data_IF_217061880826
#
_entry.id   IF_217061880826
#
_cell.length_a   1.000
_cell.length_b   1.000
_cell.length_c   1.000
_cell.angle_alpha   90.00
_cell.angle_beta   90.00
_cell.angle_gamma   90.00
#
_symmetry.space_group_name_H-M   'P 1'
#
loop_
_entity.id
_entity.type
_entity.pdbx_description
1 polymer ?
#
# COMPACT_ATOMS: atom_id res chain seq x y z
N UNK A 1 -12.43 -17.13 -1.79
CA UNK A 1 -10.77 -16.58 -1.30
C UNK A 1 -9.99 -16.53 -1.92
N UNK A 2 -9.81 -15.14 -2.09
CA UNK A 2 -8.59 -14.07 -2.70
C UNK A 2 -7.34 -14.94 -1.91
N UNK A 3 -6.64 -15.25 -3.32
CA UNK A 3 -5.14 -15.54 -3.81
C UNK A 3 -4.18 -14.24 -3.22
N UNK A 4 -2.70 -14.20 -3.14
CA UNK A 4 -1.85 -13.49 -2.97
C UNK A 4 -1.91 -13.03 -4.43
N UNK A 5 -1.94 -14.08 -5.98
CA UNK A 5 -1.53 -13.66 -7.51
C UNK A 5 -2.60 -12.75 -7.46
N UNK A 6 -3.81 -12.97 -7.19
CA UNK A 6 -5.31 -12.25 -7.43
C UNK A 6 -5.33 -11.18 -7.04
N UNK A 7 -4.66 -10.72 -5.51
CA UNK A 7 -4.45 -9.14 -5.13
C UNK A 7 -3.48 -8.46 -5.74
N UNK A 8 -2.37 -9.34 -6.27
CA UNK A 8 -1.21 -8.91 -6.69
C UNK A 8 -1.44 -8.32 -8.49
N UNK A 9 -2.23 -9.27 -9.20
CA UNK A 9 -2.87 -8.88 -10.62
C UNK A 9 -3.92 -7.79 -10.21
N UNK A 10 -4.75 -7.46 -9.10
CA UNK A 10 -5.13 -6.53 -9.26
C UNK A 10 -4.97 -4.97 -8.73
N UNK A 11 -3.87 -5.00 -7.98
CA UNK A 11 -2.65 -3.72 -7.97
C UNK A 11 -2.34 -3.60 -9.01
N UNK A 12 -1.87 -4.59 -10.17
CA UNK A 12 -1.20 -4.22 -11.45
C UNK A 12 -2.03 -3.41 -12.33
N UNK A 13 -3.20 -3.36 -12.12
CA UNK A 13 -4.04 -2.96 -13.11
C UNK A 13 -4.23 -1.67 -12.71
N UNK A 14 -3.92 -0.53 -11.76
CA UNK A 14 -3.64 0.66 -10.93
C UNK A 14 -2.36 1.07 -11.83
N UNK A 15 -1.30 0.28 -12.55
CA UNK A 15 0.20 1.06 -13.05
C UNK A 15 -0.30 2.38 -13.47
N UNK A 16 0.57 3.42 -13.62
CA UNK A 16 0.19 4.60 -14.47
C UNK A 16 -0.49 5.15 -13.95
N UNK A 17 -1.47 5.14 -13.20
CA UNK A 17 -2.85 5.86 -12.23
C UNK A 17 -1.91 6.77 -12.06
N UNK A 18 -2.23 7.99 -12.33
CA UNK A 18 -1.37 9.26 -11.63
C UNK A 18 -2.27 9.41 -10.32
N UNK A 19 -0.75 9.87 -9.40
CA UNK A 19 -1.05 10.45 -7.85
C UNK A 19 -1.77 11.51 -7.74
N UNK A 20 -2.32 11.59 -6.91
CA UNK A 20 -3.41 12.51 -5.89
C UNK A 20 -3.68 12.60 -5.04
N UNK A 21 -3.65 12.86 -3.71
CA UNK A 21 -4.32 13.33 -2.51
C UNK A 21 -5.59 12.54 -2.47
N UNK A 22 -5.79 11.61 -1.83
CA UNK A 22 -7.01 10.76 -1.28
C UNK A 22 -7.74 10.48 -2.81
N UNK A 23 -6.97 9.91 -3.82
CA UNK A 23 -7.65 9.57 -5.32
C UNK A 23 -8.00 8.42 -5.06
N UNK A 24 -9.03 8.03 -5.68
CA UNK A 24 -9.63 6.91 -5.45
C UNK A 24 -10.07 5.90 -6.41
N UNK A 25 -9.61 5.93 -8.03
CA UNK A 25 -10.24 6.40 -9.25
C UNK A 25 -9.00 6.06 -10.02
N UNK A 26 -9.55 4.43 -10.51
CA UNK A 26 -8.08 3.74 -11.36
C UNK A 26 -8.26 4.16 -12.49
N UNK A 27 -6.82 4.82 -13.04
CA UNK A 27 -6.36 5.20 -14.20
C UNK A 27 -6.37 6.60 -14.09
N UNK A 28 -6.99 7.05 -13.15
CA UNK A 28 -7.59 8.52 -12.96
C UNK A 28 -6.63 9.88 -11.91
N UNK A 29 -6.92 8.68 -10.70
CA UNK A 29 -6.24 9.34 -8.98
C UNK A 29 -6.09 8.71 -8.51
N UNK A 30 -4.90 7.90 -7.53
CA UNK A 30 -4.98 7.58 -6.85
C UNK A 30 -3.80 7.70 -5.65
N UNK A 31 -3.98 7.74 -4.10
CA UNK A 31 -2.57 7.60 -3.57
C UNK A 31 -2.02 6.63 -2.89
N UNK A 32 -1.36 6.24 -1.96
CA UNK A 32 -0.62 4.84 -1.45
C UNK A 32 -1.96 4.51 -1.19
N UNK A 33 -2.40 5.25 -0.04
CA UNK A 33 -3.45 4.43 0.65
C UNK A 33 -5.13 4.09 -0.29
N UNK A 34 -4.81 4.80 -1.23
CA UNK A 34 -6.02 4.50 -2.43
C UNK A 34 -5.43 3.59 -3.11
N UNK A 35 -4.77 2.87 -3.27
CA UNK A 35 -4.20 1.61 -4.03
C UNK A 35 -4.82 0.74 -2.88
N UNK A 36 -4.12 0.78 -1.97
CA UNK A 36 -4.63 -0.41 -1.25
C UNK A 36 -5.58 -0.65 -0.77
N UNK A 37 -6.07 0.44 -0.67
CA UNK A 37 -8.08 0.22 -0.41
C UNK A 37 -8.60 -0.08 -1.97
N UNK A 38 -8.76 0.50 -2.89
CA UNK A 38 -9.06 0.35 -4.26
C UNK A 38 -8.83 -1.23 -4.27
N UNK A 39 -7.89 -1.63 -4.28
CA UNK A 39 -7.35 -2.98 -5.00
C UNK A 39 -8.20 -3.88 -3.81
N UNK A 40 -8.61 -4.12 -2.79
CA UNK A 40 -9.22 -4.62 -1.79
C UNK A 40 -10.28 -4.36 -1.70
N UNK A 41 -11.34 -3.00 -2.04
CA UNK A 41 -12.25 -3.39 -2.66
C UNK A 41 -13.01 -3.93 -4.04
N UNK A 42 -12.22 -3.58 -4.85
CA UNK A 42 -12.21 -4.17 -6.39
C UNK A 42 -12.51 -5.53 -6.18
N UNK A 43 -11.68 -6.68 -5.20
CA UNK A 43 -11.37 -8.05 -4.69
C UNK A 43 -12.83 -8.09 -4.05
N UNK A 44 -13.52 -7.27 -2.91
CA UNK A 44 -14.31 -7.59 -2.32
C UNK A 44 -13.99 -7.68 -1.05
N UNK A 45 -12.89 -7.58 -0.80
CA UNK A 45 -12.14 -7.73 0.58
C UNK A 45 -12.64 -7.07 1.63
N UNK A 46 -13.21 -5.66 1.17
CA UNK A 46 -13.49 -4.81 2.25
C UNK A 46 -14.84 -3.73 1.32
N UNK A 47 -15.96 -3.07 2.24
CA UNK A 47 -16.42 -2.66 2.25
C UNK A 47 -16.51 -1.29 2.14
N UNK A 48 -15.58 -0.79 3.09
CA UNK A 48 -15.41 0.56 3.36
C UNK A 48 -14.27 1.58 2.68
N UNK A 49 -14.59 2.94 2.74
CA UNK A 49 -13.12 3.84 2.40
C UNK A 49 -13.27 4.67 3.41
N UNK A 50 -12.23 5.37 3.59
CA UNK A 50 -12.03 6.94 4.14
C UNK A 50 -11.12 7.61 3.53
N UNK A 51 -11.43 9.01 3.72
CA UNK A 51 -10.33 10.00 3.08
C UNK A 51 -10.04 11.06 4.25
N UNK A 52 -10.48 10.69 5.60
CA UNK A 52 -10.18 11.56 6.02
C UNK A 52 -8.94 12.03 6.73
N UNK A 53 -7.90 12.10 6.24
CA UNK A 53 -6.54 12.19 6.63
C UNK A 53 -6.21 13.04 5.61
N UNK A 54 -5.18 13.89 6.69
CA UNK A 54 -4.37 15.11 5.47
C UNK A 54 -3.20 15.08 4.73
N UNK A 55 -2.95 15.87 3.73
CA UNK A 55 -1.87 16.01 2.83
C UNK A 55 -0.40 15.68 3.53
N UNK A 56 -0.91 16.53 4.61
CA UNK A 56 0.90 16.39 5.27
C UNK A 56 0.29 15.55 6.48
N UNK A 57 1.41 13.88 6.50
CA UNK A 57 1.08 13.22 7.11
C UNK A 57 1.39 13.83 8.85
N UNK A 58 0.97 13.47 9.83
CA UNK A 58 1.14 13.33 11.16
C UNK A 58 2.10 12.80 11.79
N UNK A 59 2.67 11.73 11.52
CA UNK A 59 3.80 10.56 11.73
C UNK A 59 2.98 9.56 12.66
N UNK A 60 2.05 9.66 12.60
CA UNK A 60 1.01 8.59 13.93
C UNK A 60 -0.40 8.31 12.97
N UNK A 61 -1.06 8.79 12.62
CA UNK A 61 -2.54 8.08 12.07
C UNK A 61 -2.56 7.46 10.84
N UNK A 62 -1.61 7.01 10.22
CA UNK A 62 -1.09 6.30 9.01
C UNK A 62 -0.89 4.80 9.86
N UNK A 63 0.07 5.26 10.76
CA UNK A 63 0.30 3.20 11.26
C UNK A 63 -0.80 3.34 12.42
N UNK A 64 -1.59 4.41 12.74
CA UNK A 64 -2.89 3.35 13.89
C UNK A 64 -3.91 3.24 12.86
N UNK A 65 -4.10 3.67 11.77
CA UNK A 65 -5.33 3.08 10.23
C UNK A 65 -5.08 1.42 10.45
N UNK A 66 -3.64 1.11 9.62
CA UNK A 66 -2.86 -0.01 9.41
C UNK A 66 -2.42 -1.24 10.91
N UNK A 67 -2.65 -0.58 11.85
CA UNK A 67 -2.78 -1.40 13.33
C UNK A 67 -4.21 -2.12 13.52
N UNK A 68 -5.10 -0.79 12.69
CA UNK A 68 -6.50 -1.12 13.04
C UNK A 68 -7.21 -2.04 12.11
N UNK A 69 -7.24 -1.83 10.78
CA UNK A 69 -6.99 -2.51 9.96
C UNK A 69 -6.97 -3.43 9.45
N UNK A 70 -5.72 -4.06 9.23
CA UNK A 70 -4.54 -5.39 9.34
C UNK A 70 -4.24 -5.80 10.23
N UNK A 71 -3.34 -7.05 9.84
CA UNK A 71 -2.66 -7.76 10.90
C UNK A 71 -1.32 -7.96 10.67
N UNK A 72 -1.02 -7.26 11.87
CA UNK A 72 0.50 -6.66 11.72
C UNK A 72 1.40 -8.24 11.70
N UNK A 73 2.43 -8.43 10.97
CA UNK A 73 3.27 -9.23 10.41
C UNK A 73 4.47 -9.24 10.69
N UNK A 74 5.46 -9.93 10.87
CA UNK A 74 7.30 -9.52 11.00
C UNK A 74 7.41 -8.88 9.67
N UNK A 75 8.24 -8.26 9.53
CA UNK A 75 8.82 -7.47 8.21
C UNK A 75 9.50 -8.72 7.02
N UNK A 76 9.99 -9.48 8.14
CA UNK A 76 10.88 -11.08 7.43
C UNK A 76 10.10 -11.54 6.57
N UNK A 77 8.72 -12.03 6.86
CA UNK A 77 7.96 -12.94 6.75
C UNK A 77 6.88 -12.29 5.59
N UNK A 78 7.32 -11.17 5.18
CA UNK A 78 6.31 -10.36 4.15
C UNK A 78 5.90 -10.84 2.68
N UNK A 79 5.58 -10.98 2.08
CA UNK A 79 5.05 -11.57 0.78
C UNK A 79 4.31 -10.89 -0.37
N UNK A 80 4.12 -11.31 -1.31
CA UNK A 80 3.10 -10.78 -2.23
C UNK A 80 1.77 -10.44 -1.59
N UNK A 81 1.37 -9.53 -2.14
CA UNK A 81 0.21 -9.33 -1.62
C UNK A 81 0.31 -8.60 0.06
N UNK A 82 1.39 -8.76 0.63
CA UNK A 82 1.27 -7.67 2.03
C UNK A 82 1.72 -6.66 1.89
N UNK A 83 1.83 -5.69 2.96
CA UNK A 83 1.34 -4.35 2.56
C UNK A 83 2.85 -3.74 3.83
N UNK A 84 3.38 -3.13 3.03
CA UNK A 84 4.66 -2.37 3.97
C UNK A 84 4.26 -1.11 4.08
N UNK A 85 4.31 -0.91 5.31
CA UNK A 85 4.72 0.61 6.04
C UNK A 85 6.27 1.23 5.72
N UNK A 86 6.24 2.29 5.36
CA UNK A 86 7.73 2.91 5.34
C UNK A 86 7.57 4.33 5.83
N UNK A 87 8.49 4.67 6.51
CA UNK A 87 9.22 5.38 7.43
C UNK A 87 10.23 6.17 7.20
N UNK A 88 9.95 7.86 7.05
CA UNK A 88 11.60 8.51 6.87
C UNK A 88 11.16 9.53 8.21
N UNK A 89 12.20 9.94 8.55
CA UNK A 89 12.79 10.73 10.16
C UNK A 89 11.75 10.26 10.86
N UNK A 90 11.35 8.41 11.46
CA UNK A 90 10.67 8.01 11.94
C UNK A 90 9.18 8.67 11.94
N UNK A 91 8.90 8.77 11.10
CA UNK A 91 7.11 9.31 10.58
C UNK A 91 6.87 8.59 9.61
N UNK A 92 6.19 7.46 9.83
CA UNK A 92 5.14 6.23 9.02
C UNK A 92 4.33 7.36 8.00
N UNK A 93 4.78 7.15 6.92
CA UNK A 93 3.61 7.93 5.84
C UNK A 93 3.28 7.58 4.88
N UNK A 94 4.11 6.12 4.06
CA UNK A 94 3.82 5.50 2.88
C UNK A 94 3.80 4.39 3.15
N UNK A 95 2.61 3.87 1.66
CA UNK A 95 2.25 2.21 1.55
C UNK A 95 2.57 1.82 0.55
N UNK A 96 2.98 0.17 0.69
CA UNK A 96 3.33 -0.30 -0.66
C UNK A 96 2.68 -1.78 -1.13
N UNK A 97 2.34 -2.30 -1.65
CA UNK A 97 1.85 -3.38 -1.58
C UNK A 97 3.50 -4.49 -2.24
N UNK A 98 3.55 -5.51 -1.89
CA UNK A 98 4.69 -6.29 -1.67
C UNK A 98 4.02 -7.14 -3.29
N UNK A 99 5.10 -6.93 -4.63
CA UNK A 99 4.10 -7.65 -5.71
C UNK A 99 5.26 -8.91 -6.03
N UNK A 100 6.17 -9.08 -5.34
CA UNK A 100 7.08 -10.42 -5.41
C UNK A 100 8.55 -10.75 -4.16
N UNK A 101 9.73 -11.68 -4.51
CA UNK A 101 10.28 -11.67 -3.71
C UNK A 101 11.19 -9.95 -3.14
N UNK A 102 11.34 -8.79 -4.38
CA UNK A 102 11.90 -8.00 -3.90
C UNK A 102 10.87 -6.87 -4.62
N UNK A 103 9.97 -6.59 -5.01
CA UNK A 103 9.59 -6.01 -5.58
C UNK A 103 8.33 -5.23 -5.20
N UNK A 104 7.93 -4.09 -4.94
CA UNK A 104 6.65 -3.40 -4.80
C UNK A 104 6.06 -2.36 -5.79
N UNK A 105 4.70 -2.19 -5.59
CA UNK A 105 3.73 -1.20 -6.50
C UNK A 105 3.14 -0.62 -5.43
N UNK A 106 3.42 1.05 -5.95
CA UNK A 106 3.10 1.73 -4.77
C UNK A 106 3.03 3.54 -6.06
N UNK A 107 1.63 4.08 -4.86
CA UNK A 107 1.71 5.51 -5.49
C UNK A 107 2.34 6.52 -4.60
N UNK A 108 3.63 6.82 -5.21
CA UNK A 108 4.66 6.93 -4.89
C UNK A 108 4.36 9.02 -5.06
N UNK A 109 4.08 9.94 -4.64
CA UNK A 109 4.26 11.32 -4.72
C UNK A 109 5.52 11.82 -5.84
N UNK A 110 6.38 11.48 -5.79
CA UNK A 110 7.37 11.64 -6.51
C UNK A 110 7.37 10.95 -7.87
N UNK A 111 6.92 10.07 -7.88
CA UNK A 111 7.08 9.50 -9.66
C UNK A 111 5.78 10.02 -10.11
N UNK A 112 4.65 10.84 -9.00
CA UNK A 112 3.66 11.09 -9.28
C UNK A 112 2.50 10.32 -10.51
N UNK A 113 2.81 8.94 -10.07
CA UNK A 113 1.63 8.00 -10.69
C UNK A 113 2.15 6.68 -9.75
N UNK A 114 1.21 5.41 -10.19
CA UNK A 114 1.42 3.91 -9.38
C UNK A 114 2.94 3.53 -10.27
N UNK A 115 3.50 2.99 -9.49
CA UNK A 115 4.90 2.42 -9.78
C UNK A 115 4.92 1.31 -9.55
N UNK A 116 5.59 -0.21 -9.95
CA UNK A 116 6.26 -1.15 -9.78
C UNK A 116 7.51 -1.43 -10.30
N UNK A 117 8.62 -1.70 -8.78
CA UNK A 117 10.26 -1.63 -8.81
C UNK A 117 10.89 -2.41 -7.95
N UNK A 118 11.98 -2.86 -8.17
CA UNK A 118 12.79 -3.41 -7.29
C UNK A 118 12.87 -2.94 -5.83
N UNK A 119 12.88 -3.14 -4.50
CA UNK A 119 13.11 -2.67 -3.85
C UNK A 119 14.82 -2.42 -3.57
N UNK A 120 14.90 -1.58 -3.31
CA UNK A 120 16.64 -0.98 -2.86
C UNK A 120 16.91 -1.10 -1.21
N UNK A 121 18.48 -0.72 -1.37
CA UNK A 121 18.47 -0.66 0.22
C UNK A 121 17.80 0.42 0.71
N UNK A 122 18.14 1.91 -0.39
CA UNK A 122 17.53 2.85 0.69
C UNK A 122 16.14 2.98 0.76
N UNK A 123 15.45 2.21 0.14
CA UNK A 123 14.26 1.72 0.30
C UNK A 123 13.94 0.48 1.54
N UNK A 124 14.41 -0.46 1.38
CA UNK A 124 14.72 -1.49 2.45
C UNK A 124 14.91 -0.80 3.83
N UNK A 125 16.06 -0.20 3.77
CA UNK A 125 15.96 0.63 4.75
C UNK A 125 15.10 1.71 5.86
N UNK A 126 13.90 2.08 5.25
CA UNK A 126 12.84 2.96 5.38
C UNK A 126 11.74 1.78 5.69
N UNK A 127 11.83 0.22 5.69
CA UNK A 127 10.54 -0.13 5.83
C UNK A 127 10.37 -0.42 7.67
N UNK A 128 9.01 0.22 8.04
CA UNK A 128 8.86 0.28 9.14
C UNK A 128 7.86 -0.78 9.87
N UNK A 129 7.22 -1.56 9.00
CA UNK A 129 6.35 -2.01 10.04
C UNK A 129 5.68 -3.16 8.40
N UNK A 130 5.15 -4.36 8.57
CA UNK A 130 4.80 -4.90 7.61
C UNK A 130 3.34 -5.21 7.86
N UNK A 131 2.13 -5.63 6.99
CA UNK A 131 0.98 -6.19 7.32
C UNK A 131 0.10 -6.93 6.62
N UNK A 132 -0.87 -7.90 6.98
CA UNK A 132 -1.36 -9.07 5.98
C UNK A 132 -2.62 -8.31 5.79
N UNK A 133 -3.32 -8.89 5.12
CA UNK A 133 -4.93 -8.18 4.73
C UNK A 133 -5.61 -9.48 4.85
N UNK A 134 -6.83 -9.32 6.10
CA UNK A 134 -7.69 -10.22 6.09
C UNK A 134 -8.20 -10.89 4.91
N UNK A 135 -8.52 -11.65 4.65
CA UNK A 135 -9.14 -12.46 3.47
C UNK A 135 -8.20 -12.93 2.36
N UNK A 136 -6.88 -12.53 2.04
CA UNK A 136 -6.04 -13.06 1.51
C UNK A 136 -5.04 -14.29 1.32
N UNK A 137 -5.06 -15.55 0.93
CA UNK A 137 -4.37 -16.37 0.99
C UNK A 137 -3.06 -16.96 0.36
#
# INVERSE_FOLDING_TARGET
MITRDQFVGEARTWLHTPWQHQGRLKGLACDCVGLVLGTARALGLIDFDFTNYERRPDGVSLREHCNRLMQPIPVAVAGPADVLLFAWNNSPIHLAIVTGQDTIIHAFAINRRVIEHRIDERWRVQIAAAYHIAGVE
#
